data_IF_520039510223
#
_entry.id   IF_520039510223
#
_cell.length_a   1.000
_cell.length_b   1.000
_cell.length_c   1.000
_cell.angle_alpha   90.00
_cell.angle_beta   90.00
_cell.angle_gamma   90.00
#
_symmetry.space_group_name_H-M   'P 1'
#
loop_
_entity.id
_entity.type
_entity.pdbx_description
1 polymer ?
#
# COMPACT_ATOMS: atom_id res chain seq x y z
N UNK A 1 53.09 -10.19 11.98
CA UNK A 1 51.78 -10.49 12.07
C UNK A 1 51.36 -8.97 12.40
N UNK A 2 51.56 -7.94 11.45
CA UNK A 2 50.58 -7.14 10.71
C UNK A 2 49.38 -6.77 10.23
N UNK A 3 49.97 -7.55 8.85
CA UNK A 3 48.98 -7.83 7.69
C UNK A 3 47.39 -8.09 8.02
N UNK A 4 47.39 -9.39 8.41
CA UNK A 4 46.49 -10.17 8.90
C UNK A 4 45.52 -9.03 9.17
N UNK A 5 45.84 -8.42 10.48
CA UNK A 5 44.44 -7.57 11.08
C UNK A 5 44.57 -6.02 9.92
N UNK A 6 44.88 -5.72 8.89
CA UNK A 6 44.57 -4.49 8.27
C UNK A 6 43.10 -5.58 7.34
N UNK A 7 43.54 -6.82 6.65
CA UNK A 7 42.54 -7.25 5.66
C UNK A 7 41.02 -7.83 6.27
N UNK A 8 41.30 -7.78 8.20
CA UNK A 8 39.74 -7.83 8.37
C UNK A 8 39.19 -6.67 8.63
N UNK A 9 40.15 -5.50 8.92
CA UNK A 9 39.39 -4.70 9.10
C UNK A 9 38.59 -4.12 8.00
N UNK A 10 39.24 -3.95 6.85
CA UNK A 10 38.58 -3.35 5.35
C UNK A 10 37.58 -4.78 5.39
N UNK A 11 37.58 -5.85 5.38
CA UNK A 11 36.41 -6.45 4.92
C UNK A 11 35.56 -6.60 5.99
N UNK A 12 35.04 -5.60 7.15
CA UNK A 12 34.61 -5.21 8.22
C UNK A 12 33.93 -4.19 7.68
N UNK A 13 34.67 -3.54 7.02
CA UNK A 13 34.47 -2.15 6.76
C UNK A 13 33.75 -2.57 5.29
N UNK A 14 33.90 -2.90 4.70
CA UNK A 14 33.01 -3.76 3.24
C UNK A 14 31.65 -4.65 3.44
N UNK A 15 31.82 -4.91 4.46
CA UNK A 15 30.60 -5.57 5.19
C UNK A 15 29.42 -4.75 6.32
N UNK A 16 30.00 -3.82 6.64
CA UNK A 16 29.15 -2.27 7.02
C UNK A 16 28.72 -1.85 5.48
N UNK A 17 29.02 -1.85 4.50
CA UNK A 17 28.51 -1.26 3.24
C UNK A 17 27.07 -1.68 3.00
N UNK A 18 27.04 -2.71 3.45
CA UNK A 18 25.62 -3.85 2.74
C UNK A 18 24.93 -3.51 4.36
N UNK A 19 24.59 -1.94 4.27
CA UNK A 19 23.63 -1.24 5.40
C UNK A 19 23.03 -0.61 3.89
N UNK A 20 21.90 -1.62 3.51
CA UNK A 20 20.63 -1.03 2.84
C UNK A 20 20.11 0.55 3.70
N UNK A 21 20.50 1.43 3.36
CA UNK A 21 20.57 2.40 3.70
C UNK A 21 19.03 2.49 3.45
N UNK A 22 18.07 2.93 4.34
CA UNK A 22 16.64 3.25 4.20
C UNK A 22 16.97 4.66 3.63
N UNK A 23 16.77 4.85 2.21
CA UNK A 23 16.88 6.43 1.60
C UNK A 23 15.29 6.64 1.16
N UNK A 24 14.89 7.33 2.60
CA UNK A 24 14.32 8.26 3.00
C UNK A 24 14.93 9.51 1.69
N UNK A 25 13.81 9.68 0.58
CA UNK A 25 14.53 10.81 -0.19
C UNK A 25 13.75 12.11 0.30
N UNK A 26 14.41 12.63 1.58
CA UNK A 26 14.54 14.01 1.80
C UNK A 26 14.08 14.88 0.62
N UNK A 27 14.57 14.60 -0.57
CA UNK A 27 14.34 15.72 -1.64
C UNK A 27 12.56 15.34 -2.35
N UNK A 28 12.36 14.94 -2.36
CA UNK A 28 10.73 14.94 -2.20
C UNK A 28 10.33 15.52 -1.22
N UNK A 29 9.73 16.90 -1.04
CA UNK A 29 8.94 17.67 -0.17
C UNK A 29 7.69 17.26 -0.06
N UNK A 30 6.64 17.14 0.26
CA UNK A 30 5.32 17.31 0.80
C UNK A 30 4.70 18.57 -0.40
N UNK A 31 5.56 18.99 -0.99
CA UNK A 31 5.14 19.77 -2.05
C UNK A 31 3.64 19.97 -2.56
N UNK A 32 2.85 20.80 -2.31
CA UNK A 32 1.55 20.08 -2.85
C UNK A 32 1.54 20.15 -4.73
N UNK A 33 2.81 20.60 -4.84
CA UNK A 33 2.78 20.22 -6.77
C UNK A 33 3.11 19.04 -6.81
N UNK A 34 3.79 18.43 -6.20
CA UNK A 34 4.34 16.75 -6.17
C UNK A 34 3.38 15.64 -6.25
N UNK A 35 2.23 16.46 -4.92
CA UNK A 35 0.91 15.48 -4.85
C UNK A 35 0.53 15.01 -6.17
N UNK A 36 0.29 16.29 -7.19
CA UNK A 36 -0.56 16.28 -8.52
C UNK A 36 -0.05 14.83 -9.61
N UNK A 37 1.44 15.12 -9.06
CA UNK A 37 2.60 14.14 -9.88
C UNK A 37 2.75 12.43 -9.51
N UNK A 38 1.77 12.23 -7.97
CA UNK A 38 2.42 11.45 -7.80
C UNK A 38 1.03 10.28 -6.83
N UNK A 39 0.31 11.17 -7.24
CA UNK A 39 -1.15 10.09 -6.78
C UNK A 39 -2.04 10.39 -7.72
N UNK A 40 -2.77 9.45 -8.72
CA UNK A 40 -4.10 9.26 -9.56
C UNK A 40 -4.96 8.51 -8.64
N UNK A 41 -5.90 8.67 -8.74
CA UNK A 41 -7.74 8.04 -9.05
C UNK A 41 -7.49 7.27 -10.24
N UNK A 42 -7.96 6.05 -10.50
CA UNK A 42 -7.83 5.27 -11.69
C UNK A 42 -9.40 5.30 -11.76
N UNK A 43 -9.68 4.12 -10.90
CA UNK A 43 -11.19 3.61 -10.98
C UNK A 43 -11.66 3.30 -10.00
N UNK A 44 -13.03 2.84 -10.01
CA UNK A 44 -14.11 2.59 -8.79
C UNK A 44 -13.77 1.00 -9.48
N UNK A 45 -13.37 0.11 -8.77
CA UNK A 45 -13.24 -1.72 -9.28
C UNK A 45 -13.68 -2.36 -8.09
N UNK A 46 -14.71 -3.57 -8.39
CA UNK A 46 -14.78 -4.61 -7.28
C UNK A 46 -13.93 -5.90 -7.16
N UNK A 47 -13.45 -6.08 -6.40
CA UNK A 47 -12.30 -7.12 -6.04
C UNK A 47 -13.96 -8.17 -5.24
N UNK A 48 -13.51 -9.68 -6.07
CA UNK A 48 -14.43 -11.24 -5.88
C UNK A 48 -13.77 -11.63 -4.13
N UNK A 49 -14.67 -11.69 -3.47
CA UNK A 49 -14.39 -12.42 -2.15
C UNK A 49 -13.16 -11.10 -1.70
N UNK A 50 -13.06 -10.27 -1.13
CA UNK A 50 -12.08 -9.13 -0.92
C UNK A 50 -11.50 -9.74 0.78
N UNK A 51 -10.22 -10.17 0.63
CA UNK A 51 -9.47 -10.40 2.08
C UNK A 51 -8.67 -9.28 2.44
N UNK A 52 -8.45 -8.74 3.40
CA UNK A 52 -7.49 -8.11 3.91
C UNK A 52 -6.61 -9.12 4.59
N UNK A 53 -5.18 -9.16 4.31
CA UNK A 53 -4.25 -9.97 5.07
C UNK A 53 -3.34 -8.72 5.58
N UNK A 54 -2.99 -8.77 6.67
CA UNK A 54 -1.71 -8.43 7.66
C UNK A 54 -0.35 -9.18 7.34
N UNK A 55 0.51 -8.23 6.97
CA UNK A 55 1.77 -8.60 6.62
C UNK A 55 2.58 -7.62 7.10
N UNK A 56 3.98 -8.29 8.38
CA UNK A 56 4.47 -7.05 8.23
C UNK A 56 4.17 -5.53 8.97
N UNK A 57 3.09 -5.30 9.57
CA UNK A 57 2.35 -4.13 9.76
C UNK A 57 1.07 -3.21 9.00
N UNK A 58 1.74 -4.00 7.96
CA UNK A 58 0.52 -3.32 6.64
C UNK A 58 -0.37 -4.57 6.38
N UNK A 59 -1.70 -3.80 5.83
CA UNK A 59 -2.71 -4.36 5.45
C UNK A 59 -2.45 -4.64 3.69
N UNK A 60 -2.82 -5.37 2.62
CA UNK A 60 -3.20 -5.56 2.23
C UNK A 60 -4.56 -6.27 1.64
N UNK A 61 -4.78 -5.96 0.08
CA UNK A 61 -6.30 -6.49 -0.11
C UNK A 61 -6.36 -6.99 -1.02
N UNK A 62 -6.67 -8.46 -1.29
CA UNK A 62 -6.65 -9.32 -2.33
C UNK A 62 -7.88 -9.92 -1.90
N UNK A 63 -8.29 -10.69 -3.70
CA UNK A 63 -9.21 -11.85 -3.41
C UNK A 63 -8.98 -13.11 -2.82
N UNK A 64 -10.00 -13.42 -2.15
CA UNK A 64 -9.49 -14.68 -1.23
C UNK A 64 -8.59 -16.40 -2.59
N UNK A 65 -9.26 -16.08 -3.72
CA UNK A 65 -8.79 -17.24 -4.78
C UNK A 65 -7.53 -17.12 -4.88
N UNK A 66 -7.07 -15.56 -5.04
CA UNK A 66 -5.33 -15.34 -5.06
C UNK A 66 -4.67 -15.39 -3.94
N UNK A 67 -5.66 -15.93 -2.48
CA UNK A 67 -4.86 -15.63 -1.15
C UNK A 67 -4.57 -17.70 -1.32
N UNK A 68 -5.36 -18.53 -1.31
CA UNK A 68 -5.26 -19.74 -1.74
C UNK A 68 -4.99 -20.66 -2.61
N UNK A 69 -4.79 -20.16 -3.87
CA UNK A 69 -3.89 -20.17 -4.86
C UNK A 69 -2.32 -20.25 -4.70
N UNK A 70 -1.83 -19.40 -3.60
CA UNK A 70 -0.47 -18.70 -3.87
C UNK A 70 0.04 -19.32 -1.74
N UNK A 71 0.87 -19.92 -1.90
CA UNK A 71 1.16 -20.35 -0.96
C UNK A 71 2.53 -19.43 -0.39
N UNK A 72 3.19 -18.64 -1.42
CA UNK A 72 3.90 -17.99 -1.40
C UNK A 72 4.03 -16.50 -0.30
N UNK A 73 4.75 -15.77 0.15
CA UNK A 73 4.42 -14.83 1.01
C UNK A 73 3.67 -13.34 -0.01
N UNK A 74 2.51 -12.56 0.53
CA UNK A 74 1.92 -11.47 0.03
C UNK A 74 3.10 -10.47 -0.73
N UNK A 75 4.22 -10.30 0.37
CA UNK A 75 5.01 -9.44 -0.77
C UNK A 75 5.96 -10.40 -1.68
N UNK A 76 5.78 -11.42 -2.10
CA UNK A 76 6.25 -12.23 -3.39
C UNK A 76 5.17 -11.83 -4.49
N UNK A 77 4.24 -11.64 -4.50
CA UNK A 77 2.94 -11.70 -5.47
C UNK A 77 2.57 -10.38 -5.49
N UNK A 78 3.00 -9.47 -4.22
CA UNK A 78 2.28 -8.32 -4.82
C UNK A 78 2.44 -7.43 -6.40
N UNK A 79 3.38 -7.94 -7.42
CA UNK A 79 4.20 -7.41 -8.21
C UNK A 79 3.23 -8.25 -9.65
N UNK A 80 2.79 -9.84 -9.17
CA UNK A 80 2.59 -10.49 -10.48
C UNK A 80 0.99 -10.85 -10.19
N UNK A 81 0.44 -10.26 -9.03
CA UNK A 81 -1.31 -10.94 -8.57
C UNK A 81 -1.85 -9.90 -8.72
N UNK A 82 -3.37 -9.76 -8.38
CA UNK A 82 -3.85 -8.53 -8.02
C UNK A 82 -4.00 -8.15 -6.89
N UNK A 83 -3.24 -7.62 -5.68
CA UNK A 83 -2.82 -7.49 -4.41
C UNK A 83 -2.75 -6.05 -4.73
N UNK A 84 -3.14 -5.45 -3.70
CA UNK A 84 -3.32 -4.14 -3.59
C UNK A 84 -3.00 -3.63 -1.83
N UNK A 85 -2.56 -2.61 -1.84
CA UNK A 85 -2.22 -2.01 -0.70
C UNK A 85 -3.63 -1.33 -0.23
N UNK A 86 -3.92 -1.80 1.28
CA UNK A 86 -5.11 -1.02 1.15
C UNK A 86 -4.98 -0.18 2.62
N UNK A 87 -6.05 1.14 1.92
CA UNK A 87 -6.47 2.38 2.61
C UNK A 87 -7.39 3.02 3.56
N UNK A 88 -6.80 2.25 4.51
CA UNK A 88 -8.49 2.18 4.71
C UNK A 88 -8.98 3.59 5.83
N UNK A 89 -8.16 4.26 5.80
CA UNK A 89 -8.05 5.72 6.72
C UNK A 89 -8.20 6.49 5.67
N UNK A 90 -9.44 6.89 5.84
CA UNK A 90 -10.06 8.24 5.16
C UNK A 90 -9.15 9.89 4.90
N UNK A 91 -8.67 10.27 5.78
CA UNK A 91 -7.66 11.01 5.85
C UNK A 91 -6.29 10.78 5.18
N UNK A 92 -5.99 9.64 4.79
CA UNK A 92 -4.78 9.24 4.14
C UNK A 92 -5.31 9.34 2.42
N UNK A 93 -6.61 9.16 2.18
CA UNK A 93 -6.88 9.36 0.90
C UNK A 93 -7.21 10.88 0.60
N UNK A 94 -7.96 11.69 1.25
CA UNK A 94 -7.90 13.02 0.97
C UNK A 94 -6.50 14.03 0.94
N UNK A 95 -5.51 13.27 1.81
CA UNK A 95 -4.53 13.88 1.94
C UNK A 95 -3.44 13.40 0.91
N UNK A 96 -3.63 12.47 -0.16
CA UNK A 96 -3.22 12.09 -1.58
C UNK A 96 -3.72 12.94 -2.09
N UNK A 97 -5.13 12.70 -2.85
CA UNK A 97 -5.69 13.51 -3.43
C UNK A 97 -5.20 15.09 -4.08
N UNK A 98 -5.26 15.40 -5.29
CA UNK A 98 -4.87 16.88 -5.67
C UNK A 98 -5.78 17.67 -5.28
N UNK A 99 -5.52 19.27 -5.44
CA UNK A 99 -6.96 20.11 -4.79
C UNK A 99 -7.92 20.12 -6.17
N UNK A 100 -7.57 20.11 -7.50
CA UNK A 100 -8.41 19.68 -8.52
C UNK A 100 -9.16 18.53 -7.95
N UNK A 101 -9.00 17.24 -7.23
CA UNK A 101 -9.94 16.15 -7.77
C UNK A 101 -10.37 15.92 -6.19
N UNK A 102 -10.20 16.64 -4.82
CA UNK A 102 -10.70 16.98 -3.94
C UNK A 102 -12.05 17.42 -4.00
N UNK A 103 -12.65 18.02 -4.08
CA UNK A 103 -14.27 18.54 -4.11
C UNK A 103 -15.31 17.31 -4.89
N UNK A 104 -14.53 16.43 -6.05
CA UNK A 104 -15.27 15.03 -6.23
C UNK A 104 -15.63 13.99 -5.39
N UNK A 105 -14.75 14.05 -4.76
CA UNK A 105 -14.73 13.00 -3.33
C UNK A 105 -15.25 13.61 -1.77
N UNK A 106 -14.72 14.89 -1.61
CA UNK A 106 -15.00 15.06 -0.57
C UNK A 106 -16.88 14.85 -0.13
N UNK A 107 -17.67 15.01 -0.65
CA UNK A 107 -19.05 14.87 -0.48
C UNK A 107 -19.99 13.38 -1.15
N UNK A 108 -18.83 12.69 -1.61
CA UNK A 108 -19.65 11.30 -2.37
C UNK A 108 -19.43 10.01 -1.57
N UNK A 109 -18.41 9.76 -0.88
CA UNK A 109 -17.81 8.20 -0.43
C UNK A 109 -18.42 8.24 0.90
N UNK A 110 -18.81 6.63 1.11
CA UNK A 110 -18.87 6.32 2.36
C UNK A 110 -17.70 5.18 2.89
N UNK A 111 -16.42 5.68 3.42
CA UNK A 111 -15.28 4.79 3.69
C UNK A 111 -15.73 3.81 4.77
N UNK A 112 -15.50 2.05 4.35
CA UNK A 112 -15.57 1.14 4.94
C UNK A 112 -14.30 0.71 5.67
N UNK A 113 -14.40 0.69 6.71
CA UNK A 113 -13.13 0.05 7.43
C UNK A 113 -13.78 -1.23 8.16
N UNK A 114 -15.22 -1.66 8.48
CA UNK A 114 -15.45 -2.77 9.48
C UNK A 114 -14.88 -3.93 8.91
N UNK A 115 -14.00 -4.78 9.70
CA UNK A 115 -13.92 -6.29 9.40
C UNK A 115 -13.89 -7.38 10.53
N UNK A 116 -13.77 -8.01 9.93
CA UNK A 116 -13.95 -9.30 10.88
C UNK A 116 -12.79 -10.43 10.80
N UNK A 117 -12.16 -10.95 12.01
CA UNK A 117 -10.95 -11.82 11.75
C UNK A 117 -11.42 -13.73 11.30
N UNK A 118 -10.77 -13.80 10.68
CA UNK A 118 -10.96 -14.73 9.68
C UNK A 118 -9.63 -15.86 9.64
N UNK A 119 -9.64 -17.10 9.67
CA UNK A 119 -8.71 -17.55 9.36
C UNK A 119 -8.41 -18.41 8.29
N UNK A 120 -8.01 -18.37 7.08
CA UNK A 120 -7.47 -19.36 6.05
C UNK A 120 -6.19 -19.69 5.64
N UNK A 121 -6.22 -20.94 6.09
CA UNK A 121 -5.13 -22.12 5.46
C UNK A 121 -3.85 -21.53 6.96
N UNK A 122 -4.21 -21.23 7.74
CA UNK A 122 -3.85 -21.31 8.86
C UNK A 122 -3.49 -19.93 8.96
N UNK A 123 -3.75 -18.81 8.12
CA UNK A 123 -3.17 -17.27 8.04
C UNK A 123 -4.44 -17.00 8.85
N UNK A 124 -3.75 -15.98 9.66
CA UNK A 124 -4.76 -14.37 10.37
C UNK A 124 -4.94 -14.14 9.19
N UNK A 125 -6.40 -13.33 8.76
CA UNK A 125 -6.93 -12.67 7.87
C UNK A 125 -8.12 -11.75 8.04
N UNK A 126 -8.66 -10.96 7.82
CA UNK A 126 -9.88 -10.08 8.09
C UNK A 126 -10.74 -10.26 6.69
N UNK A 127 -12.12 -10.42 6.84
CA UNK A 127 -13.00 -10.15 5.65
C UNK A 127 -13.83 -8.95 6.14
N UNK A 128 -14.45 -8.32 4.99
CA UNK A 128 -15.54 -7.22 5.23
C UNK A 128 -16.69 -7.94 5.87
N UNK A 129 -17.46 -7.24 6.90
CA UNK A 129 -18.96 -7.34 7.38
C UNK A 129 -19.71 -7.44 6.58
N UNK A 130 -19.26 -6.63 5.40
CA UNK A 130 -20.57 -6.03 4.30
C UNK A 130 -19.52 -6.61 3.25
N UNK A 131 -21.24 -7.16 2.32
CA UNK A 131 -20.64 -7.82 0.87
C UNK A 131 -21.23 -6.66 0.02
N UNK A 132 -21.16 -5.53 0.07
CA UNK A 132 -21.38 -4.24 -0.39
C UNK A 132 -20.38 -3.74 -0.71
N UNK A 133 -19.20 -4.10 -0.31
CA UNK A 133 -18.10 -3.19 -0.60
C UNK A 133 -17.31 -3.18 -2.14
N UNK A 134 -16.80 -1.47 -2.39
CA UNK A 134 -16.02 -1.55 -3.60
C UNK A 134 -15.21 -0.81 -3.03
N UNK A 135 -14.02 -0.48 -4.03
CA UNK A 135 -12.76 0.17 -4.14
C UNK A 135 -12.08 1.22 -4.79
N UNK A 136 -12.09 2.21 -4.20
CA UNK A 136 -11.01 3.05 -4.91
C UNK A 136 -9.81 2.83 -5.50
N UNK A 137 -9.89 2.61 -6.89
CA UNK A 137 -8.31 1.65 -7.21
C UNK A 137 -7.67 3.35 -7.19
N UNK A 138 -6.34 3.56 -7.06
CA UNK A 138 -5.57 4.62 -7.23
C UNK A 138 -4.22 4.05 -7.48
N UNK A 139 -3.10 4.64 -7.48
CA UNK A 139 -1.78 4.66 -8.19
C UNK A 139 -1.04 6.01 -7.32
N UNK A 140 -0.14 4.99 -6.77
CA UNK A 140 0.55 5.97 -6.36
C UNK A 140 2.11 5.82 -5.76
N UNK A 141 2.83 6.88 -6.19
CA UNK A 141 4.60 6.84 -6.63
C UNK A 141 5.13 6.68 -5.26
N UNK A 142 5.39 5.12 -5.12
CA UNK A 142 6.75 4.93 -4.11
C UNK A 142 7.11 5.58 -3.15
N UNK A 143 7.86 6.79 -3.71
CA UNK A 143 8.84 7.34 -2.34
C UNK A 143 8.36 8.37 -2.08
N UNK A 144 6.77 9.10 -2.89
CA UNK A 144 5.76 9.63 -2.30
C UNK A 144 4.84 8.97 -1.05
N UNK A 145 4.24 7.81 -1.30
CA UNK A 145 3.97 7.14 -0.37
C UNK A 145 4.79 6.38 0.63
N UNK A 146 6.22 6.30 0.50
CA UNK A 146 6.53 6.09 1.65
C UNK A 146 7.25 7.51 2.71
N UNK A 147 7.20 8.50 1.90
CA UNK A 147 7.41 9.56 2.86
C UNK A 147 5.89 10.04 3.49
N UNK A 148 4.94 10.30 3.11
CA UNK A 148 3.85 10.25 3.75
C UNK A 148 3.91 8.75 4.85
N UNK A 149 3.97 7.78 4.54
CA UNK A 149 4.06 6.53 5.67
C UNK A 149 4.68 6.67 6.88
N UNK A 150 6.71 6.95 6.61
CA UNK A 150 7.44 6.75 6.91
C UNK A 150 7.40 7.81 8.43
N UNK A 151 6.34 8.51 8.95
CA UNK A 151 6.19 9.54 9.62
C UNK A 151 5.19 8.88 10.60
N UNK A 152 3.88 7.48 10.12
CA UNK A 152 3.65 7.12 11.19
C UNK A 152 3.41 5.24 11.71
N UNK A 153 4.82 5.17 10.31
CA UNK A 153 4.88 3.62 10.41
C UNK A 153 6.56 3.31 11.11
N UNK A 154 7.37 3.29 11.88
CA UNK A 154 8.65 2.73 11.95
C UNK A 154 9.24 2.08 10.72
N UNK A 155 9.82 3.07 9.57
CA UNK A 155 11.09 2.46 8.92
C UNK A 155 11.25 1.34 8.54
N UNK A 156 10.14 0.48 8.17
CA UNK A 156 9.85 -0.87 7.78
C UNK A 156 9.11 -1.85 6.84
N UNK A 157 8.43 -0.57 6.13
CA UNK A 157 7.70 -0.66 4.62
C UNK A 157 8.07 0.18 4.00
N UNK A 158 9.28 0.81 3.79
CA UNK A 158 9.74 1.60 2.38
C UNK A 158 9.96 0.28 1.29
N UNK A 159 8.97 0.05 0.62
CA UNK A 159 8.91 -0.37 -0.44
C UNK A 159 10.05 -0.47 -0.82
N UNK A 160 11.08 -1.17 -0.75
CA UNK A 160 12.39 -1.83 -1.27
C UNK A 160 12.55 -2.24 -2.20
N UNK A 161 12.30 -1.35 -3.76
CA UNK A 161 12.87 -1.63 -4.67
C UNK A 161 13.71 -0.72 -5.44
N UNK A 162 15.10 -1.24 -5.55
CA UNK A 162 16.43 -0.99 -6.21
C UNK A 162 16.19 0.18 -7.28
N UNK A 163 15.12 0.08 -8.07
CA UNK A 163 14.79 1.50 -8.66
C UNK A 163 13.53 2.32 -8.20
N UNK A 164 13.58 3.04 -7.04
CA UNK A 164 12.86 3.71 -6.22
C UNK A 164 12.46 4.97 -7.04
N UNK A 165 13.05 5.65 -7.99
CA UNK A 165 12.53 6.84 -8.62
C UNK A 165 11.78 5.96 -10.04
N UNK A 166 10.30 6.32 -9.74
CA UNK A 166 8.95 6.31 -10.75
C UNK A 166 8.42 5.20 -10.75
N UNK A 167 8.89 4.45 -9.67
CA UNK A 167 7.36 2.73 -9.81
C UNK A 167 6.36 3.68 -9.17
N UNK A 168 5.45 3.18 -9.30
CA UNK A 168 3.98 3.32 -9.13
C UNK A 168 3.54 1.76 -8.48
N UNK A 169 2.56 2.42 -7.38
CA UNK A 169 2.06 1.37 -6.37
C UNK A 169 0.48 0.99 -6.93
N UNK A 170 -0.44 0.42 -6.84
CA UNK A 170 -1.73 0.01 -6.46
C UNK A 170 -2.14 -0.23 -5.25
N UNK A 171 -2.80 1.22 -4.76
CA UNK A 171 -3.39 1.26 -3.24
C UNK A 171 -5.05 1.35 -3.64
N UNK A 172 -5.98 0.97 -2.68
CA UNK A 172 -7.33 0.32 -2.91
C UNK A 172 -7.91 1.65 -1.61
N UNK A 173 -8.57 2.27 -1.84
CA UNK A 173 -9.80 2.15 -0.54
C UNK A 173 -10.80 1.74 -0.42
N UNK A 174 -11.31 0.83 0.44
CA UNK A 174 -12.72 0.34 0.30
C UNK A 174 -13.41 1.57 0.79
N UNK A 175 -14.94 1.88 0.23
CA UNK A 175 -16.16 2.19 0.31
C UNK A 175 -17.26 1.33 0.31
N UNK A 176 -18.07 1.96 0.62
CA UNK A 176 -19.65 1.08 0.56
C UNK A 176 -19.96 1.52 -0.68
N UNK A 177 -20.70 0.09 -1.04
CA UNK A 177 -21.30 0.98 -2.78
C UNK A 177 -22.47 1.60 -2.44
N UNK A 178 -22.59 2.88 -3.07
CA UNK A 178 -23.99 3.69 -3.12
C UNK A 178 -24.66 2.95 -3.40
N UNK A 179 -26.13 2.68 -2.44
CA UNK A 179 -27.64 2.00 -2.51
C UNK A 179 -27.69 2.55 -4.51
N UNK A 180 -28.12 1.52 -5.25
CA UNK A 180 -28.70 1.60 -6.44
C UNK A 180 -30.03 1.92 -6.56
N UNK A 181 -30.19 3.60 -6.83
CA UNK A 181 -31.32 4.12 -7.15
C UNK A 181 -31.81 2.98 -8.11
N UNK A 182 -32.39 2.06 -7.63
CA UNK A 182 -33.37 1.54 -8.74
C UNK A 182 -34.39 2.71 -8.89
N UNK A 183 -34.34 2.89 -10.29
CA UNK A 183 -35.13 3.82 -11.14
C UNK A 183 -36.28 2.88 -10.99
N UNK A 184 -37.73 2.90 -10.14
CA UNK A 184 -38.83 2.92 -10.18
C UNK A 184 -39.30 2.86 -11.54
N UNK A 185 -39.21 2.19 -12.55
CA UNK A 185 -40.08 1.71 -13.35
C UNK A 185 -41.58 2.11 -13.57
#
# INVERSE_FOLDING_TARGET
MKLKLCISIFMLLVMVSCVCYKYRDSHYPLNPKDREQCFFVVDTIDIEDPIVVKEKGENFIVSRSVLEKNDKRISNIFREADVYIAGFYEFNFYNFLSKRDLPRYLSKMSFYSETEDININGRSCMKFKSSNVSFILCLINANYYNNVMANSCDDWYMIKNREYKNTYYRIVFPILKSPVKTKKT
#
